data_IF_882679470287
#
_entry.id   IF_882679470287
#
_cell.length_a   1.000
_cell.length_b   1.000
_cell.length_c   1.000
_cell.angle_alpha   90.00
_cell.angle_beta   90.00
_cell.angle_gamma   90.00
#
_symmetry.space_group_name_H-M   'P 1'
#
loop_
_entity.id
_entity.type
_entity.pdbx_description
1 polymer ?
#
# COMPACT_ATOMS: atom_id res chain seq x y z
N UNK A 1 13.65 9.48 -12.70
CA UNK A 1 13.12 8.22 -12.77
C UNK A 1 14.04 7.56 -10.77
N UNK A 2 13.22 7.63 -10.10
CA UNK A 2 13.48 7.38 -8.94
C UNK A 2 14.16 5.99 -8.78
N UNK A 3 15.25 6.47 -8.24
CA UNK A 3 16.23 5.37 -7.75
C UNK A 3 15.83 4.10 -6.49
N UNK A 4 15.98 3.29 -6.93
CA UNK A 4 15.67 1.98 -5.69
C UNK A 4 16.08 2.70 -3.96
N UNK A 5 17.37 3.19 -3.97
CA UNK A 5 17.89 4.23 -2.46
C UNK A 5 16.47 5.33 -1.97
N UNK A 6 15.95 5.60 -3.33
CA UNK A 6 14.87 6.71 -3.02
C UNK A 6 13.71 6.83 -2.44
N UNK A 7 13.37 5.39 -1.97
CA UNK A 7 11.76 4.54 -1.64
C UNK A 7 12.54 4.27 -0.22
N UNK A 8 12.36 5.32 0.37
CA UNK A 8 12.61 4.77 2.34
C UNK A 8 11.55 4.75 3.22
N UNK A 9 11.47 4.48 4.61
CA UNK A 9 10.42 4.59 5.09
C UNK A 9 9.61 5.91 5.36
N UNK A 10 10.40 6.61 5.16
CA UNK A 10 9.81 8.47 5.46
C UNK A 10 8.80 9.02 4.61
N UNK A 11 9.80 8.11 3.08
CA UNK A 11 8.62 8.62 1.91
C UNK A 11 7.59 7.71 1.75
N UNK A 12 7.36 6.61 2.64
CA UNK A 12 6.40 5.66 2.40
C UNK A 12 5.76 6.32 3.31
N UNK A 13 6.11 6.74 4.56
CA UNK A 13 4.38 7.70 5.79
C UNK A 13 4.50 8.76 5.10
N UNK A 14 5.52 9.23 4.23
CA UNK A 14 4.54 10.64 3.96
C UNK A 14 3.66 10.83 2.86
N UNK A 15 4.10 9.47 1.79
CA UNK A 15 3.03 9.41 1.03
C UNK A 15 1.69 8.39 1.52
N UNK A 16 1.86 8.19 2.53
CA UNK A 16 0.82 7.33 3.42
C UNK A 16 -0.41 8.51 3.82
N UNK A 17 -0.29 9.91 4.39
CA UNK A 17 -0.84 10.85 4.21
C UNK A 17 -1.56 11.20 3.88
N UNK A 18 -0.48 11.70 2.32
CA UNK A 18 -1.05 12.44 1.30
C UNK A 18 -2.60 11.46 0.99
N UNK A 19 -2.26 10.28 -0.06
CA UNK A 19 -3.19 9.09 -0.31
C UNK A 19 -4.04 8.68 1.05
N UNK A 20 -4.01 9.05 1.97
CA UNK A 20 -4.96 8.74 3.42
C UNK A 20 -6.33 8.71 3.26
N UNK A 21 -6.70 10.43 2.40
CA UNK A 21 -8.32 10.63 2.42
C UNK A 21 -9.21 9.67 1.20
N UNK A 22 -7.68 9.32 0.41
CA UNK A 22 -8.23 8.53 -0.99
C UNK A 22 -8.32 7.10 -0.95
N UNK A 23 -8.02 6.84 0.28
CA UNK A 23 -7.93 5.28 -0.12
C UNK A 23 -8.71 4.51 0.98
N UNK A 24 -9.30 3.16 1.31
CA UNK A 24 -9.91 2.63 2.10
C UNK A 24 -8.67 1.81 2.72
N UNK A 25 -9.43 1.89 3.80
CA UNK A 25 -8.46 0.82 5.35
C UNK A 25 -9.29 -0.33 4.68
N UNK A 26 -8.52 -1.22 4.09
CA UNK A 26 -9.02 -2.78 3.10
C UNK A 26 -9.04 -3.64 4.89
N UNK A 27 -9.88 -4.70 4.45
CA UNK A 27 -10.00 -5.69 6.54
C UNK A 27 -8.81 -6.31 5.85
N UNK A 28 -8.23 -6.92 7.06
CA UNK A 28 -7.17 -8.37 7.17
C UNK A 28 -8.07 -9.37 7.72
N UNK A 29 -8.20 -10.25 7.02
CA UNK A 29 -8.99 -11.65 7.34
C UNK A 29 -7.85 -12.70 7.55
N UNK A 30 -7.86 -13.77 8.96
CA UNK A 30 -7.36 -14.45 9.30
C UNK A 30 -7.55 -15.65 8.54
N UNK A 31 -7.04 -16.53 7.80
CA UNK A 31 -7.57 -18.42 7.74
C UNK A 31 -6.25 -18.83 7.72
N UNK A 32 -7.00 -20.43 7.43
CA UNK A 32 -5.60 -21.67 7.70
C UNK A 32 -5.47 -21.60 6.23
N UNK A 33 -4.06 -22.13 5.69
CA UNK A 33 -3.79 -22.65 4.43
C UNK A 33 -4.63 -24.18 4.11
N UNK A 34 -4.99 -25.01 5.15
CA UNK A 34 -5.57 -25.91 5.18
C UNK A 34 -7.15 -25.73 4.23
N UNK A 35 -7.65 -24.68 4.58
CA UNK A 35 -8.88 -24.25 3.99
C UNK A 35 -8.71 -24.24 2.22
N UNK A 36 -7.68 -24.08 1.73
CA UNK A 36 -6.86 -23.56 0.56
C UNK A 36 -6.23 -25.02 -0.01
N UNK A 37 -6.50 -26.42 0.97
CA UNK A 37 -5.82 -27.62 0.06
C UNK A 37 -4.28 -27.01 0.69
N UNK A 38 -4.00 -26.30 1.37
CA UNK A 38 -1.87 -26.40 1.39
C UNK A 38 -1.96 -26.80 2.89
N UNK A 39 -0.48 -26.89 3.31
CA UNK A 39 -0.37 -27.38 4.38
C UNK A 39 -0.58 -26.43 5.01
N UNK A 40 -1.06 -26.93 6.94
CA UNK A 40 -1.85 -25.69 7.44
C UNK A 40 -0.62 -25.02 8.33
N UNK A 41 -1.07 -24.05 7.84
CA UNK A 41 -0.38 -22.80 8.61
C UNK A 41 -1.49 -21.46 9.21
N UNK A 42 -1.59 -20.77 9.42
CA UNK A 42 -1.56 -19.35 10.01
C UNK A 42 -1.38 -18.37 8.68
N UNK A 43 -2.33 -17.90 8.39
CA UNK A 43 -2.31 -16.96 6.87
C UNK A 43 -3.33 -15.34 7.35
N UNK A 44 -2.47 -14.43 7.13
CA UNK A 44 -3.53 -12.96 7.17
C UNK A 44 -3.97 -12.82 5.69
N UNK A 45 -4.39 -12.63 5.19
CA UNK A 45 -4.95 -11.97 4.00
C UNK A 45 -5.56 -10.36 3.82
N UNK A 46 -4.63 -9.81 3.35
CA UNK A 46 -5.07 -8.38 3.01
C UNK A 46 -5.64 -8.20 2.36
N UNK A 47 -7.11 -7.48 2.04
CA UNK A 47 -7.98 -7.60 0.97
C UNK A 47 -8.18 -6.42 0.26
N UNK A 48 -6.77 -6.11 -0.65
CA UNK A 48 -7.05 -5.19 -1.60
C UNK A 48 -7.61 -4.74 -2.74
N UNK A 49 -8.49 -6.38 -2.92
CA UNK A 49 -9.40 -5.88 -3.53
C UNK A 49 -10.80 -5.83 -3.56
N UNK A 50 -10.76 -4.81 -2.50
CA UNK A 50 -11.47 -4.49 -1.63
C UNK A 50 -11.13 -2.50 -1.69
N UNK A 51 -10.07 -2.28 -2.47
CA UNK A 51 -9.75 -0.94 -2.43
C UNK A 51 -10.61 -0.57 -3.46
N UNK A 52 -10.54 1.03 -4.28
CA UNK A 52 -10.96 1.55 -5.20
C UNK A 52 -10.33 0.67 -6.61
N UNK A 53 -11.36 0.53 -7.38
CA UNK A 53 -10.74 0.17 -8.78
C UNK A 53 -10.40 -1.50 -8.53
N UNK A 54 -10.94 -2.22 -7.56
CA UNK A 54 -10.77 -3.17 -7.36
C UNK A 54 -9.47 -3.83 -7.01
N UNK A 55 -7.74 -3.00 -7.04
CA UNK A 55 -6.95 -3.44 -6.65
C UNK A 55 -6.23 -2.60 -5.99
N UNK A 56 -5.07 -2.94 -5.24
CA UNK A 56 -3.63 -2.34 -4.39
C UNK A 56 -3.30 -0.69 -5.29
N UNK A 57 -3.64 -0.59 -6.62
CA UNK A 57 -2.83 0.54 -7.54
C UNK A 57 -3.51 1.58 -7.37
N UNK A 58 -4.73 1.97 -7.14
CA UNK A 58 -5.68 3.04 -6.36
C UNK A 58 -4.76 4.14 -5.18
N UNK A 59 -3.59 3.10 -4.63
CA UNK A 59 -2.73 3.95 -3.79
C UNK A 59 -1.24 4.52 -4.47
N UNK A 60 -1.88 4.18 -5.86
CA UNK A 60 -0.49 4.84 -6.71
C UNK A 60 -0.76 6.97 -6.55
N UNK A 61 -2.04 6.96 -7.06
CA UNK A 61 -3.01 7.69 -7.94
C UNK A 61 -2.52 9.25 -7.44
N UNK A 62 -1.75 9.47 -6.60
CA UNK A 62 -1.09 11.01 -5.69
C UNK A 62 0.22 10.96 -4.82
N UNK A 63 1.05 9.96 -5.65
CA UNK A 63 2.73 10.49 -5.58
C UNK A 63 2.29 12.08 -6.47
N UNK A 64 1.83 13.20 -5.70
CA UNK A 64 2.14 14.42 -6.17
C UNK A 64 3.81 14.44 -5.92
N UNK A 65 4.26 14.98 -7.49
CA UNK A 65 5.23 15.88 -8.04
C UNK A 65 5.56 16.62 -6.78
N UNK A 66 6.66 16.21 -5.66
CA UNK A 66 7.56 18.34 -5.13
C UNK A 66 8.57 18.26 -6.22
N UNK A 67 8.65 18.97 -7.05
CA UNK A 67 9.34 19.34 -8.28
C UNK A 67 9.12 21.09 -8.23
N UNK A 68 10.11 21.05 -6.99
CA UNK A 68 10.36 22.40 -6.72
C UNK A 68 10.57 23.54 -5.33
N UNK A 69 11.99 22.99 -5.14
CA UNK A 69 12.95 24.47 -4.04
C UNK A 69 12.42 25.00 -2.69
N UNK A 70 13.13 24.77 -1.88
CA UNK A 70 14.36 25.21 -1.63
C UNK A 70 14.80 26.19 -0.45
N UNK A 71 16.04 26.27 0.41
CA UNK A 71 16.85 26.94 0.44
C UNK A 71 18.21 26.74 1.48
N UNK A 72 19.03 27.45 0.89
CA UNK A 72 20.25 27.17 1.89
C UNK A 72 21.82 26.29 2.38
#
# INVERSE_FOLDING_TARGET
MAAPSDINRERIAATEAVIRPRIRRTPLVGADLAEFGLPAAPVTLKLEMLQHSGSFKARLLRCARNDGGGSA
#
